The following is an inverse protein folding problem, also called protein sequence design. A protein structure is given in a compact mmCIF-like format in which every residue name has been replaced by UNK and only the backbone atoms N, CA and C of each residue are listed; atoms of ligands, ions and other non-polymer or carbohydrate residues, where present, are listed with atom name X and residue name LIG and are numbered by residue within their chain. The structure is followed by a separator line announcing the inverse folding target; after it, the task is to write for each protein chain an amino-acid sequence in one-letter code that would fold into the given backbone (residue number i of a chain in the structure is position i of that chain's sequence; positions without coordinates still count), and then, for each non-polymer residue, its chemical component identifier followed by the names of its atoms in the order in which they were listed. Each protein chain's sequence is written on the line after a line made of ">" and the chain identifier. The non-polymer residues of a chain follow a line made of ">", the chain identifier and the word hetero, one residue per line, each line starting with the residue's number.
data_IF_567618910405
#
_entry.id   IF_567618910405
#
_cell.length_a   1.000
_cell.length_b   1.000
_cell.length_c   1.000
_cell.angle_alpha   90.00
_cell.angle_beta   90.00
_cell.angle_gamma   90.00
#
_symmetry.space_group_name_H-M   'P 1'
#
loop_
_entity.id
_entity.type
_entity.pdbx_description
1 polymer ?
#
# COMPACT_ATOMS: atom_id res chain seq x y z
N UNK A 1 21.01 -1.20 1.16
CA UNK A 1 20.62 -0.78 2.74
C UNK A 1 19.65 0.07 2.75
N UNK A 2 20.06 1.32 2.21
CA UNK A 2 18.84 2.41 2.07
C UNK A 2 17.18 2.27 1.72
N UNK A 3 17.45 1.41 0.25
CA UNK A 3 16.22 0.73 -0.45
C UNK A 3 15.46 -0.16 0.68
N UNK A 4 15.93 -0.77 1.70
CA UNK A 4 15.22 -1.92 2.67
C UNK A 4 15.10 -1.31 3.71
N UNK A 5 15.13 -0.17 4.22
CA UNK A 5 15.08 0.93 5.21
C UNK A 5 13.54 1.60 4.81
N UNK A 6 13.88 2.12 3.68
CA UNK A 6 12.22 2.70 2.80
C UNK A 6 11.06 2.05 2.72
N UNK A 7 11.58 0.55 2.18
CA UNK A 7 10.53 -0.40 2.21
C UNK A 7 9.92 -1.00 3.68
N UNK A 8 10.65 -1.10 4.41
CA UNK A 8 10.36 -1.44 5.86
C UNK A 8 9.57 0.08 6.12
N UNK A 9 9.80 0.97 6.16
CA UNK A 9 9.35 2.02 6.75
C UNK A 9 7.90 2.59 5.70
N UNK A 10 7.73 1.64 4.26
CA UNK A 10 6.29 1.20 4.11
C UNK A 10 5.13 0.99 4.77
N UNK A 11 5.33 0.05 5.71
CA UNK A 11 4.88 -0.45 6.86
C UNK A 11 3.53 1.13 7.40
N UNK A 12 4.35 1.57 8.15
CA UNK A 12 3.90 3.01 9.17
C UNK A 12 3.17 3.47 7.96
N UNK A 13 3.76 3.97 7.01
CA UNK A 13 3.49 5.04 6.27
C UNK A 13 1.61 4.41 5.71
N UNK A 14 1.76 3.26 5.55
CA UNK A 14 0.65 2.50 5.62
C UNK A 14 -0.14 2.32 5.83
N UNK A 15 0.16 2.26 7.38
CA UNK A 15 -0.58 2.67 8.29
C UNK A 15 -1.30 4.13 8.49
N UNK A 16 -0.50 4.83 8.57
CA UNK A 16 -0.67 6.90 8.77
C UNK A 16 -1.49 6.69 7.51
N UNK A 17 -1.81 6.36 6.43
CA UNK A 17 -2.51 7.01 5.24
C UNK A 17 -4.10 6.35 5.49
N UNK A 18 -4.17 4.78 5.75
CA UNK A 18 -5.13 4.13 6.28
C UNK A 18 -5.70 4.63 7.72
N UNK A 19 -5.03 5.29 8.40
CA UNK A 19 -5.46 6.14 9.81
C UNK A 19 -5.87 7.68 8.99
N UNK A 20 -5.46 8.14 8.44
CA UNK A 20 -5.74 9.67 7.42
C UNK A 20 -7.19 9.35 6.60
N UNK A 21 -6.84 8.13 6.05
CA UNK A 21 -7.88 7.95 4.96
C UNK A 21 -9.16 7.21 5.45
N UNK A 22 -9.23 6.69 6.43
CA UNK A 22 -10.06 5.75 7.33
C UNK A 22 -11.81 5.67 6.61
N UNK A 23 -12.63 6.93 6.81
CA UNK A 23 -13.59 7.25 6.18
C UNK A 23 -13.62 6.37 4.79
N UNK A 24 -12.67 6.73 3.77
CA UNK A 24 -12.91 6.61 2.50
C UNK A 24 -12.31 5.33 2.41
N UNK A 25 -11.86 3.99 3.35
CA UNK A 25 -11.73 3.07 2.97
C UNK A 25 -11.79 1.91 1.87
N UNK A 26 -13.34 2.36 2.81
CA UNK A 26 -14.57 1.45 2.32
C UNK A 26 -14.86 1.52 0.72
N UNK A 27 -14.68 2.97 0.00
CA UNK A 27 -14.81 3.14 -0.95
C UNK A 27 -13.95 2.63 -1.57
N UNK A 28 -12.80 2.99 -1.23
CA UNK A 28 -11.34 2.68 -1.92
C UNK A 28 -11.02 1.38 -2.09
N UNK A 29 -11.76 0.23 -1.56
CA UNK A 29 -11.50 -1.43 -1.38
C UNK A 29 -10.86 -1.98 -3.43
N UNK A 30 -11.87 -1.40 -3.63
CA UNK A 30 -11.86 -1.79 -5.63
C UNK A 30 -10.89 -1.48 -5.62
N UNK A 31 -10.23 -0.35 -5.75
CA UNK A 31 -8.86 0.29 -6.44
C UNK A 31 -7.81 0.09 -5.86
N UNK A 32 -7.55 0.03 -4.39
CA UNK A 32 -6.74 -0.99 -3.69
C UNK A 32 -6.12 -2.40 -4.01
N UNK A 33 -7.43 -2.87 -4.53
CA UNK A 33 -6.83 -4.30 -5.32
C UNK A 33 -6.76 -4.30 -6.35
N UNK A 34 -7.23 -3.33 -7.28
CA UNK A 34 -6.24 -2.86 -9.14
C UNK A 34 -4.63 -2.38 -8.47
N UNK A 35 -4.49 -1.83 -7.19
CA UNK A 35 -3.22 -1.08 -7.24
C UNK A 35 -2.38 -2.14 -7.26
N UNK A 36 -2.33 -3.14 -6.12
CA UNK A 36 -1.71 -4.52 -5.86
C UNK A 36 -1.70 -5.12 -7.16
N UNK A 37 -2.45 -5.32 -8.03
CA UNK A 37 -2.32 -6.19 -9.03
C UNK A 37 -1.30 -4.92 -10.22
N UNK A 38 -1.39 -3.80 -10.18
CA UNK A 38 -0.71 -2.88 -11.04
C UNK A 38 0.73 -2.94 -10.31
N UNK A 39 0.83 -3.00 -9.11
CA UNK A 39 2.23 -2.84 -8.59
C UNK A 39 2.50 -4.39 -8.51
N UNK A 40 2.35 -5.47 -8.26
CA UNK A 40 2.99 -6.80 -8.46
C UNK A 40 3.01 -6.77 -10.14
N UNK A 41 2.53 -6.77 -11.01
CA UNK A 41 3.38 -6.29 -12.45
C UNK A 41 4.41 -5.35 -12.75
N UNK A 42 4.01 -3.99 -11.87
CA UNK A 42 5.39 -3.32 -11.99
C UNK A 42 6.69 -3.89 -11.40
N UNK A 43 6.60 -4.52 -10.26
CA UNK A 43 7.55 -5.03 -9.41
C UNK A 43 8.67 -5.75 -10.64
N UNK A 44 7.85 -6.85 -10.99
CA UNK A 44 8.13 -8.11 -11.94
C UNK A 44 8.63 -7.65 -12.93
N UNK A 45 8.02 -6.42 -13.42
CA UNK A 45 8.05 -5.84 -15.20
C UNK A 45 9.24 -5.08 -14.91
N UNK A 46 9.37 -4.14 -14.09
CA UNK A 46 11.13 -2.74 -14.33
C UNK A 46 11.46 -4.09 -13.66
N UNK A 47 11.58 -4.80 -12.57
CA UNK A 47 13.13 -6.07 -13.05
C UNK A 47 13.24 -6.67 -13.74
N UNK A 48 12.71 -6.91 -14.72
CA UNK A 48 12.96 -7.93 -15.87
C UNK A 48 13.83 -6.93 -17.13
N UNK A 49 13.41 -5.53 -16.46
CA UNK A 49 14.61 -4.74 -17.55
C UNK A 49 15.46 -3.91 -16.84
N UNK A 50 15.94 -4.46 -15.69
CA UNK A 50 16.88 -3.91 -14.84
C UNK A 50 16.48 -2.83 -14.35
N UNK A 51 15.53 -2.06 -14.39
CA UNK A 51 15.17 -0.69 -13.98
C UNK A 51 14.60 -0.65 -12.68
N UNK A 52 15.66 -1.05 -11.64
CA UNK A 52 15.57 -1.35 -10.13
C UNK A 52 14.93 -0.12 -9.35
N UNK A 53 15.06 0.65 -9.62
CA UNK A 53 14.55 2.07 -8.82
C UNK A 53 13.14 1.96 -8.94
N UNK A 54 12.56 1.90 -10.14
CA UNK A 54 10.97 1.86 -10.70
C UNK A 54 10.35 0.69 -9.40
N UNK A 55 11.16 -0.55 -9.89
CA UNK A 55 10.64 -1.93 -9.22
C UNK A 55 10.60 -1.66 -7.40
N UNK A 56 11.33 -0.74 -7.30
CA UNK A 56 11.33 -0.60 -5.56
C UNK A 56 10.54 0.38 -5.35
N UNK A 57 9.91 1.41 -6.37
CA UNK A 57 8.78 2.24 -5.57
C UNK A 57 7.51 1.28 -6.14
N UNK A 58 7.06 0.21 -6.97
CA UNK A 58 6.34 -0.72 -6.64
C UNK A 58 6.29 -1.16 -5.61
N UNK A 59 7.30 -1.70 -5.15
CA UNK A 59 7.28 -2.20 -4.17
C UNK A 59 6.67 -1.75 -2.76
N UNK A 60 7.16 -0.23 -2.33
CA UNK A 60 6.85 0.38 -1.98
C UNK A 60 5.19 0.89 -1.91
N UNK A 61 4.46 1.22 -3.02
CA UNK A 61 3.23 1.49 -3.03
C UNK A 61 2.42 -0.26 -2.53
N UNK A 62 2.94 -1.24 -3.27
CA UNK A 62 2.62 -2.81 -2.94
C UNK A 62 2.16 -2.64 -1.47
N UNK A 63 2.95 -2.60 -0.51
CA UNK A 63 3.13 -2.72 1.08
C UNK A 63 2.25 -1.17 1.66
N UNK A 64 2.19 -0.16 1.00
CA UNK A 64 1.39 0.65 1.40
C UNK A 64 -0.13 0.58 1.44
N UNK A 65 -0.17 0.00 0.02
CA UNK A 65 -1.88 -0.30 -0.23
C UNK A 65 -2.15 -1.79 0.43
N UNK A 66 -1.36 -2.24 0.17
CA UNK A 66 -1.83 -3.83 1.27
C UNK A 66 -2.38 -3.50 2.65
N UNK A 67 -1.49 -2.84 3.21
CA UNK A 67 -1.89 -2.08 4.49
C UNK A 67 -3.34 -1.11 4.69
N UNK A 68 -3.40 -0.64 3.24
CA UNK A 68 -5.01 -0.03 3.19
C UNK A 68 -5.90 -1.01 2.97
N UNK A 69 -5.86 -1.60 2.54
CA UNK A 69 -6.55 -3.22 1.67
C UNK A 69 -6.53 -3.49 3.04
N UNK A 70 -6.19 -4.16 3.75
CA UNK A 70 -6.41 -4.99 4.92
C UNK A 70 -7.14 -3.95 5.86
N UNK A 71 -6.63 -2.94 6.49
CA UNK A 71 -7.90 -1.80 7.23
C UNK A 71 -8.86 -1.19 6.51
N UNK A 72 -9.17 -1.45 5.21
CA UNK A 72 -10.29 -1.64 4.52
C UNK A 72 -11.43 -2.54 4.75
N UNK A 73 -11.10 -3.84 5.42
CA UNK A 73 -11.78 -4.65 5.51
C UNK A 73 -11.91 -4.99 7.46
N UNK A 74 -11.31 -4.11 8.11
CA UNK A 74 -11.51 -4.12 9.68
C UNK A 74 -12.83 -2.89 9.79
N UNK A 75 -13.43 -3.53 9.93
CA UNK A 75 -15.24 -2.70 10.32
C UNK A 75 -14.82 -1.95 11.37
N UNK A 76 -14.04 -2.67 12.33
CA UNK A 76 -13.53 -1.85 13.99
C UNK A 76 -13.08 -0.84 13.72
N UNK A 77 -11.95 -0.28 12.33
CA UNK A 77 -11.27 -0.17 12.28
C UNK A 77 -11.60 1.35 12.01
N UNK A 78 -12.36 1.09 10.37
CA UNK A 78 -13.32 1.92 9.89
C UNK A 78 -14.52 2.82 11.01
N UNK A 79 -14.99 2.07 11.54
CA UNK A 79 -16.37 2.54 12.43
C UNK A 79 -15.57 2.92 14.01
N UNK A 80 -13.88 2.92 14.21
CA UNK A 80 -13.78 3.82 15.32
C UNK A 80 -13.35 5.17 14.93
N UNK A 81 -14.88 5.43 14.97
CA UNK A 81 -14.95 7.21 14.50
C UNK A 81 -14.52 7.83 15.99
N UNK A 82 -13.51 8.33 16.00
CA UNK A 82 -13.53 9.56 17.01
C UNK A 82 -14.45 9.62 17.69
N UNK A 83 -14.63 8.92 18.92
CA UNK A 83 -15.66 9.67 20.05
C UNK A 83 -15.38 11.01 20.44
#
# INVERSE_FOLDING_TARGET
>A
MIKLVILILAIPVGFLIAYLARDELESGRKWFKTLIIISVLGIVGFWLIDESEISWTFGFIFITTLVSLLKSSDKKWIKGKFK
#
